data_IF_466838925963
#
_entry.id   IF_466838925963
#
_cell.length_a   1.000
_cell.length_b   1.000
_cell.length_c   1.000
_cell.angle_alpha   90.00
_cell.angle_beta   90.00
_cell.angle_gamma   90.00
#
_symmetry.space_group_name_H-M   'P 1'
#
loop_
_entity.id
_entity.type
_entity.pdbx_description
1 polymer ?
#
# COMPACT_ATOMS: atom_id res chain seq x y z
N UNK A 1 2.21 -27.05 24.14
CA UNK A 1 2.36 -26.74 23.11
C UNK A 1 1.67 -26.44 22.11
N UNK A 2 1.07 -24.91 22.13
CA UNK A 2 -0.05 -24.34 21.02
C UNK A 2 0.73 -24.41 20.13
N UNK A 3 0.48 -25.37 18.95
CA UNK A 3 0.95 -25.06 17.26
C UNK A 3 0.32 -23.66 17.02
N UNK A 4 0.83 -22.61 16.87
CA UNK A 4 0.78 -21.34 16.26
C UNK A 4 0.62 -21.98 14.92
N UNK A 5 -0.97 -21.34 14.53
CA UNK A 5 -1.40 -21.46 12.80
C UNK A 5 -0.52 -20.69 11.74
N UNK A 6 -0.60 -21.28 10.69
CA UNK A 6 0.52 -20.47 9.59
C UNK A 6 -0.28 -18.95 10.49
N UNK A 7 0.64 -18.39 10.41
CA UNK A 7 0.45 -16.57 10.38
C UNK A 7 -0.01 -16.23 9.33
N UNK A 8 -1.27 -15.41 9.64
CA UNK A 8 -2.20 -15.24 7.81
C UNK A 8 -1.02 -14.20 7.33
N UNK A 9 -0.47 -14.40 5.85
CA UNK A 9 0.31 -14.15 4.91
C UNK A 9 -0.05 -12.20 5.16
N UNK A 10 -1.21 -11.94 5.12
CA UNK A 10 -1.81 -10.78 4.99
C UNK A 10 -1.62 -10.03 6.23
N UNK A 11 -1.58 -10.40 7.46
CA UNK A 11 -1.69 -9.69 8.78
C UNK A 11 -0.04 -9.70 9.05
N UNK A 12 0.91 -10.69 8.72
CA UNK A 12 2.23 -10.60 8.62
C UNK A 12 2.70 -9.40 8.01
N UNK A 13 2.42 -9.32 6.60
CA UNK A 13 1.78 -7.92 5.89
C UNK A 13 1.98 -6.68 6.45
N UNK A 14 0.69 -6.55 7.14
CA UNK A 14 -0.13 -6.05 8.04
C UNK A 14 0.99 -5.16 9.09
N UNK A 15 1.51 -5.79 9.92
CA UNK A 15 2.53 -6.03 10.82
C UNK A 15 3.88 -5.31 10.61
N UNK A 16 4.48 -5.85 9.04
CA UNK A 16 5.27 -5.22 8.58
C UNK A 16 5.21 -3.79 8.11
N UNK A 17 3.97 -3.32 7.67
CA UNK A 17 4.04 -2.10 7.19
C UNK A 17 3.57 -1.06 8.33
N UNK A 18 3.10 -1.68 9.14
CA UNK A 18 2.53 -0.33 10.32
C UNK A 18 3.86 -0.41 10.83
N UNK A 19 4.96 -1.59 11.16
CA UNK A 19 6.34 -1.24 11.61
C UNK A 19 7.26 -0.26 10.84
N UNK A 20 6.89 -0.98 9.59
CA UNK A 20 7.72 0.40 8.83
C UNK A 20 7.44 1.51 8.62
N UNK A 21 6.26 1.98 8.29
CA UNK A 21 5.27 3.44 8.33
C UNK A 21 5.61 4.34 9.80
N UNK A 22 4.86 3.59 10.31
CA UNK A 22 5.76 4.11 11.88
C UNK A 22 6.97 4.72 11.91
N UNK A 23 7.81 3.50 11.68
CA UNK A 23 9.58 4.26 11.61
C UNK A 23 9.71 5.19 10.88
N UNK A 24 9.04 5.31 9.76
CA UNK A 24 8.92 7.02 9.14
C UNK A 24 8.11 8.30 9.73
N UNK A 25 7.17 7.96 10.63
CA UNK A 25 6.76 8.74 11.69
C UNK A 25 5.20 9.15 10.56
N UNK A 26 4.95 8.05 9.91
CA UNK A 26 3.94 7.84 8.91
C UNK A 26 2.32 7.51 10.02
N UNK A 27 1.15 8.31 10.00
CA UNK A 27 -0.10 7.58 10.78
C UNK A 27 -0.37 6.43 10.25
N UNK A 28 -0.54 5.38 11.17
CA UNK A 28 -1.12 4.49 10.91
C UNK A 28 -1.97 3.97 11.04
N UNK A 29 -2.95 4.76 11.73
CA UNK A 29 -4.07 4.45 12.06
C UNK A 29 -5.00 4.31 11.21
N UNK A 30 -6.02 2.90 11.42
CA UNK A 30 -7.20 3.14 9.89
C UNK A 30 -6.50 1.91 9.41
N UNK A 31 -5.13 1.67 8.92
CA UNK A 31 -4.63 0.53 8.50
C UNK A 31 -5.36 -0.67 8.69
N UNK A 32 -5.92 -1.58 7.79
CA UNK A 32 -6.40 -2.45 8.28
C UNK A 32 -6.15 -3.90 7.14
N UNK A 33 -6.60 -5.22 7.44
CA UNK A 33 -6.06 -6.76 7.10
C UNK A 33 -7.94 -7.49 6.61
N UNK A 34 -7.42 -7.60 5.50
CA UNK A 34 -8.81 -8.91 5.32
C UNK A 34 -7.93 -9.73 4.63
N UNK A 35 -8.74 -11.11 4.92
CA UNK A 35 -8.50 -12.56 4.11
C UNK A 35 -7.91 -11.65 2.34
N UNK A 36 -8.63 -10.80 2.30
CA UNK A 36 -7.90 -10.40 0.09
C UNK A 36 -6.69 -9.57 0.05
N UNK A 37 -6.21 -9.15 1.30
CA UNK A 37 -4.92 -7.82 1.61
C UNK A 37 -5.51 -7.22 2.61
N UNK A 38 -4.79 -5.73 2.52
CA UNK A 38 -4.80 -4.68 3.14
C UNK A 38 -4.93 -3.58 2.18
N UNK A 39 -5.58 -2.51 3.30
CA UNK A 39 -5.90 -1.21 3.09
C UNK A 39 -4.78 -0.22 3.80
N UNK A 40 -4.47 0.94 3.18
CA UNK A 40 -3.72 1.86 3.71
C UNK A 40 -4.58 3.16 3.35
N UNK A 41 -5.78 3.49 3.90
CA UNK A 41 -6.88 4.83 3.44
C UNK A 41 -6.12 5.91 3.62
N UNK A 42 -5.74 6.45 4.66
CA UNK A 42 -4.29 7.49 4.46
C UNK A 42 -3.58 7.79 3.21
N UNK A 43 -3.01 6.78 2.68
CA UNK A 43 -2.49 6.79 1.56
C UNK A 43 -3.05 7.09 -0.08
N UNK A 44 -4.34 6.74 0.39
CA UNK A 44 -5.06 6.01 -0.81
C UNK A 44 -4.22 4.89 -1.65
N UNK A 45 -4.09 4.11 -0.56
CA UNK A 45 -3.50 2.53 -1.50
C UNK A 45 -4.51 1.48 -0.88
N UNK A 46 -3.80 0.65 -1.45
CA UNK A 46 -4.40 -0.63 -1.60
C UNK A 46 -3.76 -2.09 -1.76
N UNK A 47 -3.56 -3.14 -0.66
CA UNK A 47 -2.84 -4.19 -1.44
C UNK A 47 -3.66 -5.32 -1.75
N UNK A 48 -4.00 -6.00 -2.64
CA UNK A 48 -4.65 -7.26 -2.92
C UNK A 48 -3.45 -8.46 -3.17
N UNK A 49 -3.94 -9.46 -2.59
CA UNK A 49 -3.27 -10.61 -3.16
C UNK A 49 -4.20 -11.45 -4.14
N UNK A 50 -3.19 -11.74 -5.55
CA UNK A 50 -3.41 -11.62 -6.91
C UNK A 50 -2.31 -12.91 -7.61
N UNK A 51 -3.26 -13.52 -8.61
CA UNK A 51 -2.45 -14.75 -9.51
C UNK A 51 -2.11 -13.60 -10.37
N UNK A 52 -0.09 -13.22 -10.62
CA UNK A 52 0.29 -12.90 -11.73
C UNK A 52 1.55 -13.80 -12.62
N UNK A 53 1.24 -13.92 -13.67
CA UNK A 53 1.82 -14.66 -14.29
C UNK A 53 2.35 -16.30 -14.19
N UNK A 54 1.21 -16.96 -13.26
CA UNK A 54 1.16 -17.71 -12.62
C UNK A 54 1.97 -18.03 -11.43
N UNK A 55 2.17 -16.89 -10.48
CA UNK A 55 2.90 -16.73 -9.00
C UNK A 55 1.70 -16.26 -8.40
N UNK A 56 2.05 -16.04 -6.98
CA UNK A 56 0.85 -15.57 -6.31
C UNK A 56 1.97 -14.45 -5.59
N UNK A 57 1.21 -13.15 -5.73
CA UNK A 57 1.83 -11.65 -5.52
C UNK A 57 1.18 -10.47 -4.82
N UNK A 58 1.53 -9.89 -3.98
CA UNK A 58 1.01 -8.80 -3.16
C UNK A 58 0.91 -7.59 -4.32
N UNK A 59 -0.25 -7.03 -5.17
CA UNK A 59 -0.06 -5.94 -6.00
C UNK A 59 -0.49 -4.57 -5.08
N UNK A 60 0.01 -3.79 -4.91
CA UNK A 60 -0.07 -2.52 -4.44
C UNK A 60 -0.66 -1.25 -5.83
N UNK A 61 -2.16 -1.34 -5.42
CA UNK A 61 -2.53 0.07 -6.64
C UNK A 61 -2.86 1.11 -5.23
N UNK A 62 -3.01 2.10 -6.23
CA UNK A 62 -3.10 3.31 -5.40
C UNK A 62 -4.83 3.98 -6.42
N UNK A 63 -5.36 4.94 -6.08
CA UNK A 63 -6.35 5.61 -6.25
C UNK A 63 -5.97 6.92 -5.93
N UNK A 64 -6.71 7.54 -7.38
CA UNK A 64 -6.31 9.30 -7.62
C UNK A 64 -7.25 9.37 -8.04
N UNK A 65 -8.05 10.74 -8.17
CA UNK A 65 -8.67 11.94 -8.73
C UNK A 65 -8.67 12.12 -9.64
N UNK A 66 -8.53 12.00 -10.93
CA UNK A 66 -8.64 13.54 -11.84
C UNK A 66 -9.72 13.86 -12.88
N UNK A 67 -9.74 15.48 -12.39
CA UNK A 67 -10.70 16.24 -13.50
C UNK A 67 -10.12 16.33 -14.82
N UNK A 68 -11.11 15.93 -15.29
CA UNK A 68 -11.27 16.38 -17.13
C UNK A 68 -11.57 17.75 -17.15
N UNK A 69 -10.65 18.45 -17.56
CA UNK A 69 -10.27 20.14 -17.79
C UNK A 69 -11.84 20.70 -18.61
N UNK A 70 -12.10 19.15 -19.47
CA UNK A 70 -13.02 19.78 -20.63
C UNK A 70 -14.69 19.38 -20.34
N UNK A 71 -14.48 18.69 -19.31
CA UNK A 71 -15.78 18.67 -18.92
C UNK A 71 -16.53 19.01 -17.36
N UNK A 72 -15.33 18.93 -16.69
CA UNK A 72 -15.09 19.38 -15.44
C UNK A 72 -15.51 18.57 -14.88
N UNK A 73 -15.82 17.04 -15.20
CA UNK A 73 -16.02 15.32 -14.46
C UNK A 73 -14.97 14.73 -13.90
N UNK A 74 -14.66 14.43 -12.54
CA UNK A 74 -13.73 14.14 -11.38
C UNK A 74 -14.34 12.17 -11.64
N UNK A 75 -13.07 11.85 -11.75
CA UNK A 75 -13.12 10.24 -12.34
C UNK A 75 -11.59 9.56 -11.51
N UNK A 76 -12.26 8.67 -10.97
CA UNK A 76 -11.29 7.73 -10.00
C UNK A 76 -10.38 7.20 -10.61
N UNK A 77 -9.25 6.98 -11.00
CA UNK A 77 -8.05 6.20 -11.67
C UNK A 77 -7.53 5.56 -10.74
N UNK A 78 -7.30 4.15 -10.64
CA UNK A 78 -6.48 3.24 -10.25
C UNK A 78 -5.27 3.08 -11.20
N UNK A 79 -4.46 3.09 -10.21
CA UNK A 79 -2.97 2.55 -10.70
C UNK A 79 -2.01 1.35 -10.04
N UNK A 80 -1.24 0.22 -10.44
CA UNK A 80 -0.88 -0.44 -9.98
C UNK A 80 0.66 0.08 -9.61
N UNK A 81 0.90 -0.02 -8.85
CA UNK A 81 2.35 1.13 -8.19
C UNK A 81 3.00 0.01 -7.94
N UNK A 82 3.08 -1.49 -7.40
CA UNK A 82 4.01 -2.24 -7.00
C UNK A 82 3.41 -3.69 -7.44
N UNK A 83 4.26 -4.89 -8.02
CA UNK A 83 4.11 -6.15 -8.09
C UNK A 83 5.43 -6.57 -6.92
N UNK A 84 4.72 -7.50 -5.73
CA UNK A 84 6.02 -8.11 -5.25
C UNK A 84 5.13 -9.73 -4.77
N UNK A 85 6.57 -10.83 -4.87
CA UNK A 85 6.06 -11.88 -4.38
C UNK A 85 5.24 -12.27 -3.15
N UNK A 86 4.56 -12.69 -3.43
CA UNK A 86 3.51 -13.30 -1.82
C UNK A 86 5.03 -13.67 -0.49
N UNK A 87 5.60 -14.38 -1.12
CA UNK A 87 6.65 -15.47 0.01
C UNK A 87 7.84 -13.31 0.34
N UNK A 88 7.80 -12.42 0.05
CA UNK A 88 8.37 -11.33 -0.09
C UNK A 88 7.67 -10.32 1.05
N UNK A 89 6.69 -10.37 1.72
CA UNK A 89 6.23 -9.11 2.15
C UNK A 89 7.02 -7.85 2.96
N UNK A 90 7.88 -8.10 3.51
CA UNK A 90 8.99 -6.91 3.70
C UNK A 90 9.14 -6.07 2.79
N UNK A 91 9.25 -6.66 1.44
CA UNK A 91 10.00 -6.00 0.03
C UNK A 91 8.80 -5.02 -0.58
N UNK A 92 7.45 -5.72 -0.17
CA UNK A 92 5.92 -4.73 -0.34
C UNK A 92 6.08 -3.62 0.64
N UNK A 93 6.37 -3.89 1.97
CA UNK A 93 6.65 -2.87 3.06
C UNK A 93 7.24 -2.11 2.71
N UNK A 94 8.54 -2.32 2.11
CA UNK A 94 9.30 -0.97 1.85
C UNK A 94 9.58 -0.13 0.80
N UNK A 95 8.44 -0.84 -0.34
CA UNK A 95 8.33 -0.15 -1.67
C UNK A 95 7.16 0.84 -1.09
N UNK A 96 5.87 0.48 -0.20
CA UNK A 96 4.55 1.50 0.08
C UNK A 96 5.80 2.44 1.21
N UNK A 97 6.54 2.32 1.94
CA UNK A 97 7.02 2.91 3.04
C UNK A 97 8.31 3.85 1.94
N UNK A 98 9.07 3.69 1.01
CA UNK A 98 9.38 4.34 0.06
C UNK A 98 8.52 5.47 -0.74
N UNK A 99 7.74 4.91 -1.26
CA UNK A 99 6.63 6.05 -2.06
C UNK A 99 5.91 7.02 -1.55
N UNK A 100 5.53 6.60 -0.04
CA UNK A 100 4.95 7.69 0.74
C UNK A 100 5.68 8.74 1.23
N UNK A 101 7.16 8.56 1.79
CA UNK A 101 8.18 9.09 2.26
C UNK A 101 8.52 9.97 0.54
N UNK A 102 8.55 9.55 -0.23
CA UNK A 102 8.93 10.68 -1.63
C UNK A 102 7.52 11.61 -1.59
N UNK A 103 6.14 11.45 -1.97
CA UNK A 103 5.05 11.96 -1.57
C UNK A 103 4.99 12.94 -0.78
N UNK A 104 5.51 12.66 0.43
CA UNK A 104 5.53 13.43 1.88
C UNK A 104 6.72 14.30 1.11
N UNK A 105 7.62 14.39 0.97
CA UNK A 105 8.74 14.88 0.16
C UNK A 105 8.22 16.20 -0.95
N UNK A 106 7.95 15.57 -1.91
CA UNK A 106 7.33 16.32 -3.13
C UNK A 106 6.10 17.32 -2.82
N UNK A 107 5.73 17.08 -1.66
CA UNK A 107 4.26 17.75 -1.08
C UNK A 107 4.98 18.63 -0.41
N UNK A 108 6.00 18.51 0.52
CA UNK A 108 6.81 19.18 1.48
C UNK A 108 7.19 20.70 0.20
N UNK A 109 8.51 20.04 -0.67
CA UNK A 109 8.83 20.60 -1.81
C UNK A 109 7.53 21.91 -2.31
N UNK A 110 6.86 21.39 -2.70
CA UNK A 110 5.55 22.35 -3.77
C UNK A 110 4.90 23.28 -2.38
N UNK A 111 5.08 23.20 -1.28
CA UNK A 111 4.61 23.84 -0.65
C UNK A 111 5.54 24.95 -0.02
N UNK A 112 6.84 25.42 -0.20
CA UNK A 112 7.75 26.28 0.25
C UNK A 112 8.42 26.99 -1.31
N UNK A 113 7.89 26.69 -2.49
CA UNK A 113 7.96 27.49 -3.33
C UNK A 113 7.26 28.03 -3.97
#
# INVERSE_FOLDING_TARGET
MTKRKPTNVVEQLKELVVETLSSIGYDVSGIFATERGLAIPSAKMQVTLKVSKGHRVFECIEQYSVMDVSTGKETVLTMVRFEEPMEKPASMARSIALHIAQNQIDGAIDRTI
#
